data_IF_577536014076
#
_entry.id   IF_577536014076
#
_cell.length_a   1.000
_cell.length_b   1.000
_cell.length_c   1.000
_cell.angle_alpha   90.00
_cell.angle_beta   90.00
_cell.angle_gamma   90.00
#
_symmetry.space_group_name_H-M   'P 1'
#
loop_
_entity.id
_entity.type
_entity.pdbx_description
1 polymer ?
#
# COMPACT_ATOMS: atom_id res chain seq x y z
N UNK A 1 0.66 -4.82 17.04
CA UNK A 1 -0.62 -4.79 16.48
C UNK A 1 -0.36 -4.07 14.95
N UNK A 2 -0.48 -5.43 14.04
CA UNK A 2 -0.53 -4.26 12.46
C UNK A 2 -2.05 -4.35 12.21
N UNK A 3 -2.54 -3.30 11.90
CA UNK A 3 -4.06 -2.34 11.43
C UNK A 3 -4.43 -2.98 9.95
N UNK A 4 -3.10 -3.48 9.42
CA UNK A 4 -3.11 -4.28 7.64
C UNK A 4 -3.93 -5.27 7.29
N UNK A 5 -4.36 -6.17 8.81
CA UNK A 5 -4.71 -7.24 8.67
C UNK A 5 -5.77 -7.41 9.91
N UNK A 6 -6.91 -8.63 9.98
CA UNK A 6 -7.29 -8.44 11.28
C UNK A 6 -8.53 -7.92 11.70
N UNK A 7 -9.37 -8.52 12.50
CA UNK A 7 -10.84 -7.39 12.94
C UNK A 7 -10.35 -6.38 14.25
N UNK A 8 -11.11 -5.79 14.49
CA UNK A 8 -10.74 -4.57 16.04
C UNK A 8 -11.06 -5.53 17.11
N UNK A 9 -11.76 -6.78 16.87
CA UNK A 9 -12.25 -7.21 17.99
C UNK A 9 -11.06 -8.69 18.15
N UNK A 10 -10.51 -8.92 17.06
CA UNK A 10 -9.50 -9.93 16.89
C UNK A 10 -7.99 -9.04 17.46
N UNK A 11 -7.99 -7.77 17.37
CA UNK A 11 -7.05 -6.70 17.56
C UNK A 11 -7.18 -6.58 19.25
N UNK A 12 -8.67 -6.37 20.00
CA UNK A 12 -8.85 -6.49 21.18
C UNK A 12 -8.52 -7.93 21.75
N UNK A 13 -9.05 -8.89 21.63
CA UNK A 13 -8.65 -10.17 22.12
C UNK A 13 -7.00 -10.29 22.79
N UNK A 14 -6.45 -9.91 21.34
CA UNK A 14 -4.61 -10.00 21.49
C UNK A 14 -4.24 -8.96 22.51
N UNK A 15 -4.59 -8.02 22.72
CA UNK A 15 -3.93 -7.03 23.55
C UNK A 15 -4.45 -7.19 25.09
N UNK A 16 -6.08 -8.01 25.41
CA UNK A 16 -6.01 -8.26 26.45
C UNK A 16 -5.26 -9.74 27.43
N UNK A 17 -5.15 -10.53 26.31
CA UNK A 17 -4.56 -11.70 26.56
C UNK A 17 -2.47 -11.40 27.02
N UNK A 18 -1.95 -10.38 26.21
CA UNK A 18 -0.60 -9.94 26.49
C UNK A 18 -0.86 -9.09 27.17
N UNK A 19 -1.67 -8.39 28.11
CA UNK A 19 -1.80 -7.95 29.18
C UNK A 19 -2.27 -8.87 30.57
N UNK A 20 -3.10 -9.82 30.59
CA UNK A 20 -3.00 -11.14 31.50
C UNK A 20 -1.81 -11.75 31.74
N UNK A 21 -1.05 -12.17 30.01
CA UNK A 21 0.48 -12.99 30.33
C UNK A 21 1.57 -11.99 31.44
N UNK A 22 1.48 -10.81 30.80
CA UNK A 22 2.89 -9.84 31.08
C UNK A 22 2.46 -9.19 32.95
N UNK A 23 1.21 -9.21 33.42
CA UNK A 23 0.71 -9.60 34.64
C UNK A 23 1.00 -10.88 35.24
N UNK A 24 1.03 -11.88 34.98
CA UNK A 24 1.46 -13.27 35.53
C UNK A 24 2.99 -13.35 35.65
N UNK A 25 3.56 -12.67 34.81
CA UNK A 25 5.13 -12.86 34.57
C UNK A 25 5.33 -11.97 35.54
N UNK A 26 4.93 -10.84 35.61
CA UNK A 26 5.47 -9.27 36.54
C UNK A 26 6.18 -8.84 35.54
N UNK A 27 5.88 -8.68 33.62
CA UNK A 27 6.78 -8.23 33.44
C UNK A 27 6.02 -7.39 32.27
N UNK A 28 6.57 -5.84 32.07
CA UNK A 28 6.50 -4.89 31.35
C UNK A 28 6.26 -5.18 30.07
N UNK A 29 5.68 -4.98 29.25
CA UNK A 29 5.21 -5.44 27.71
C UNK A 29 4.47 -4.20 27.45
N UNK A 30 5.27 -2.96 26.36
CA UNK A 30 4.28 -2.49 25.45
C UNK A 30 3.44 -2.55 24.66
N UNK A 31 2.48 -2.13 24.31
CA UNK A 31 1.82 -2.52 22.89
C UNK A 31 1.52 -1.28 21.81
N UNK A 32 2.21 -1.57 20.79
CA UNK A 32 2.31 -0.78 19.66
C UNK A 32 1.05 -1.38 18.53
N UNK A 33 0.30 -0.27 18.71
CA UNK A 33 -0.70 -0.26 17.05
C UNK A 33 -0.21 0.19 16.13
N UNK A 34 -0.11 -0.44 15.05
CA UNK A 34 0.93 0.20 13.65
C UNK A 34 -0.53 0.57 12.51
N UNK A 35 -0.73 1.59 12.26
CA UNK A 35 -1.50 2.23 11.06
C UNK A 35 -0.68 1.64 9.65
N UNK A 36 -2.01 1.40 9.02
CA UNK A 36 -2.19 0.86 7.75
C UNK A 36 -1.50 2.29 6.47
N UNK A 37 -2.01 3.43 6.59
CA UNK A 37 -1.50 3.99 5.55
C UNK A 37 -2.19 4.05 4.39
N UNK A 38 -1.87 5.28 3.50
CA UNK A 38 -2.33 4.88 2.18
C UNK A 38 -1.88 3.58 1.40
N UNK A 39 -2.61 2.59 1.04
CA UNK A 39 -1.94 1.70 -0.01
C UNK A 39 -1.84 1.95 -1.30
N UNK A 40 -0.80 2.38 -1.84
CA UNK A 40 -0.21 2.56 -3.43
C UNK A 40 0.01 0.77 -3.90
N UNK A 41 -0.90 0.64 -4.97
CA UNK A 41 -1.29 -0.55 -5.57
C UNK A 41 -2.12 -0.59 -6.80
N UNK A 42 -0.97 -1.81 -7.55
CA UNK A 42 -2.06 -2.45 -8.53
C UNK A 42 -3.38 -2.97 -8.29
N UNK A 43 -4.44 -2.78 -8.83
CA UNK A 43 -5.56 -3.67 -8.79
C UNK A 43 -5.39 -5.48 -8.85
N UNK A 44 -6.73 -5.85 -9.45
CA UNK A 44 -6.59 -7.18 -9.53
C UNK A 44 -6.52 -7.53 -11.59
N UNK A 45 -5.61 -8.47 -11.66
CA UNK A 45 -5.96 -9.03 -12.86
C UNK A 45 -7.01 -10.56 -13.38
N UNK A 46 -7.24 -10.76 -14.43
CA UNK A 46 -8.40 -11.70 -14.90
C UNK A 46 -7.34 -13.00 -14.74
N UNK A 47 -6.61 -13.44 -14.50
CA UNK A 47 -6.03 -14.61 -13.87
C UNK A 47 -5.15 -14.70 -12.54
N UNK A 48 -5.57 -13.87 -11.92
CA UNK A 48 -4.72 -12.95 -10.55
C UNK A 48 -3.01 -12.90 -10.72
N UNK A 49 -2.55 -13.55 -12.09
CA UNK A 49 -1.21 -12.95 -12.19
C UNK A 49 -0.51 -12.99 -13.59
N UNK A 50 0.16 -11.99 -13.99
CA UNK A 50 1.20 -11.99 -14.93
C UNK A 50 2.62 -12.11 -15.29
N UNK A 51 2.53 -11.94 -16.18
CA UNK A 51 4.75 -12.55 -16.21
C UNK A 51 4.81 -11.03 -16.72
N UNK A 52 5.85 -9.96 -16.67
CA UNK A 52 6.32 -9.02 -17.73
C UNK A 52 7.56 -9.27 -18.08
N UNK A 53 7.99 -9.05 -19.37
CA UNK A 53 9.43 -8.77 -19.88
C UNK A 53 9.79 -7.70 -19.91
N UNK A 54 11.08 -7.39 -20.07
CA UNK A 54 11.76 -6.35 -20.32
C UNK A 54 11.36 -5.90 -21.31
N UNK A 55 11.44 -4.12 -21.61
CA UNK A 55 10.65 -3.35 -22.94
C UNK A 55 9.28 -3.58 -23.25
N UNK A 56 8.27 -4.45 -22.41
CA UNK A 56 7.07 -4.50 -23.24
C UNK A 56 6.22 -2.84 -22.38
N UNK A 57 5.43 -3.13 -23.17
CA UNK A 57 4.91 -1.53 -22.54
C UNK A 57 3.72 -2.06 -22.16
N UNK A 58 3.32 -1.31 -20.66
CA UNK A 58 2.20 -1.76 -19.62
C UNK A 58 1.76 -0.48 -18.98
N UNK A 59 0.48 -0.52 -19.38
CA UNK A 59 -0.41 0.79 -18.91
C UNK A 59 -0.80 0.34 -16.92
N UNK A 60 -0.99 1.59 -16.51
CA UNK A 60 -1.50 1.93 -15.33
C UNK A 60 -3.07 2.57 -15.38
N UNK A 61 -3.75 2.17 -15.53
CA UNK A 61 -5.00 3.13 -15.49
C UNK A 61 -6.03 2.65 -14.56
N UNK A 62 -6.04 4.35 -14.06
CA UNK A 62 -6.98 4.62 -12.11
C UNK A 62 -8.94 4.15 -12.86
N UNK A 63 -8.96 3.88 -13.89
CA UNK A 63 -10.54 3.72 -14.54
C UNK A 63 -10.84 2.61 -14.48
N UNK A 64 -9.29 1.58 -14.60
CA UNK A 64 -9.58 0.13 -14.96
C UNK A 64 -10.88 -0.73 -13.60
N UNK A 65 -11.30 -1.43 -14.35
CA UNK A 65 -12.01 -2.11 -13.22
C UNK A 65 -11.40 -3.04 -12.53
N UNK A 66 -11.92 -3.44 -11.16
CA UNK A 66 -11.13 -4.55 -10.60
C UNK A 66 -11.66 -6.05 -11.69
N UNK A 67 -10.32 -7.08 -11.62
CA UNK A 67 -10.03 -8.08 -12.58
C UNK A 67 -10.15 -7.70 -13.71
N UNK A 68 -10.08 -6.92 -13.85
CA UNK A 68 -10.18 -6.54 -16.00
C UNK A 68 -8.40 -6.41 -16.25
N UNK A 69 -7.50 -6.34 -15.06
CA UNK A 69 -6.20 -6.45 -15.76
C UNK A 69 -5.85 -7.41 -16.17
N UNK A 70 -4.94 -7.43 -16.98
CA UNK A 70 -4.12 -8.55 -18.27
C UNK A 70 -2.66 -8.24 -18.66
N UNK A 71 -1.94 -8.91 -19.82
CA UNK A 71 -0.71 -8.55 -19.75
C UNK A 71 0.06 -6.97 -20.51
N UNK A 72 -1.31 -6.25 -20.79
CA UNK A 72 -1.17 -4.84 -21.52
C UNK A 72 -1.02 -3.84 -20.35
N UNK A 73 -2.05 -3.83 -19.23
CA UNK A 73 -2.25 -3.03 -18.43
C UNK A 73 -3.17 -3.44 -17.06
N UNK A 74 -3.33 -2.84 -16.13
CA UNK A 74 -4.35 -3.29 -14.81
C UNK A 74 -4.47 -1.68 -14.14
N UNK A 75 -5.61 -2.18 -13.26
CA UNK A 75 -6.59 -0.84 -12.30
C UNK A 75 -5.27 -0.47 -11.57
N UNK A 76 -5.08 0.69 -10.64
CA UNK A 76 -4.62 1.26 -9.63
C UNK A 76 -5.59 1.87 -8.44
N UNK A 77 -5.43 1.29 -7.37
CA UNK A 77 -6.33 1.65 -6.43
C UNK A 77 -6.01 2.94 -5.82
N UNK A 78 -4.78 3.92 -5.92
CA UNK A 78 -4.61 5.10 -5.41
C UNK A 78 -4.96 6.19 -6.97
N UNK A 79 -6.34 6.73 -6.59
CA UNK A 79 -6.21 7.31 -7.99
C UNK A 79 -5.71 8.84 -8.74
N UNK A 80 -4.90 9.08 -7.45
CA UNK A 80 -3.97 10.16 -7.62
C UNK A 80 -2.44 10.07 -8.42
N UNK A 81 -2.33 8.65 -8.60
CA UNK A 81 -0.85 8.16 -9.58
C UNK A 81 -0.70 9.16 -10.61
N UNK A 82 -1.49 9.04 -11.43
CA UNK A 82 -1.00 9.95 -12.54
C UNK A 82 -0.81 11.79 -12.36
N UNK A 83 -1.21 11.91 -11.12
CA UNK A 83 -0.71 12.90 -11.10
C UNK A 83 0.60 13.52 -10.35
N UNK A 84 0.61 12.34 -9.85
CA UNK A 84 2.21 12.70 -9.05
C UNK A 84 3.04 11.70 -9.96
N UNK A 85 3.11 11.55 -11.30
CA UNK A 85 4.43 11.33 -11.67
C UNK A 85 4.34 11.71 -13.16
N UNK A 86 5.70 11.81 -13.62
CA UNK A 86 5.98 12.38 -15.01
C UNK A 86 6.92 11.30 -15.68
N UNK A 87 6.69 11.91 -16.91
CA UNK A 87 7.68 10.91 -17.97
C UNK A 87 8.97 10.90 -17.30
N UNK A 88 9.66 9.62 -17.15
CA UNK A 88 11.33 9.04 -16.48
C UNK A 88 11.34 8.67 -15.42
N UNK A 89 10.01 9.03 -14.48
CA UNK A 89 9.69 8.09 -13.11
C UNK A 89 9.62 6.67 -13.08
N UNK A 90 10.51 6.33 -12.44
CA UNK A 90 10.65 4.85 -11.94
C UNK A 90 10.15 4.58 -11.12
N UNK A 91 8.53 3.35 -10.99
CA UNK A 91 8.04 3.12 -10.82
C UNK A 91 8.32 1.41 -10.05
N UNK A 92 8.55 1.53 -9.03
CA UNK A 92 8.82 0.28 -8.32
C UNK A 92 7.57 -0.69 -7.74
N UNK A 93 7.18 -2.32 -8.59
CA UNK A 93 6.07 -2.88 -8.15
C UNK A 93 6.48 -4.35 -7.14
N UNK A 94 5.51 -4.53 -6.38
CA UNK A 94 6.46 -6.28 -5.85
C UNK A 94 7.75 -5.18 -4.91
N UNK A 95 8.09 -4.49 -4.10
CA UNK A 95 9.74 -4.40 -3.56
C UNK A 95 10.85 -4.24 -4.44
N UNK A 96 10.13 -4.18 -5.52
CA UNK A 96 10.88 -3.32 -6.64
C UNK A 96 11.68 -4.91 -7.64
N UNK A 97 10.83 -5.64 -7.30
CA UNK A 97 11.03 -6.96 -8.34
C UNK A 97 10.33 -6.80 -9.58
N UNK A 98 9.36 -5.85 -9.93
CA UNK A 98 9.01 -5.33 -10.94
C UNK A 98 9.39 -3.93 -11.54
N UNK A 99 10.22 -3.25 -12.31
CA UNK A 99 10.15 -1.80 -12.26
C UNK A 99 9.76 -1.65 -13.56
N UNK A 100 8.90 -0.30 -13.57
CA UNK A 100 8.25 0.38 -14.50
C UNK A 100 8.90 1.73 -14.70
N UNK A 101 9.27 2.50 -16.21
CA UNK A 101 9.64 3.66 -16.60
C UNK A 101 8.38 4.25 -17.11
N UNK A 102 7.88 5.40 -16.50
CA UNK A 102 6.98 6.00 -17.14
C UNK A 102 7.34 7.04 -18.38
N UNK A 103 6.56 6.52 -19.14
CA UNK A 103 6.63 7.18 -20.70
C UNK A 103 6.10 8.57 -20.77
N UNK A 104 4.46 8.51 -20.41
CA UNK A 104 4.08 9.70 -20.60
C UNK A 104 2.59 9.29 -19.53
N UNK A 105 2.06 10.45 -19.70
CA UNK A 105 0.86 10.60 -18.92
C UNK A 105 -0.70 10.91 -19.60
N UNK A 106 -1.66 10.27 -19.89
CA UNK A 106 -2.98 10.88 -20.75
C UNK A 106 -4.35 10.91 -19.61
N UNK A 107 -4.16 11.92 -18.98
CA UNK A 107 -5.81 12.10 -18.39
C UNK A 107 -5.44 10.78 -16.89
N UNK A 108 -6.49 10.00 -16.52
CA UNK A 108 -6.03 8.61 -15.84
C UNK A 108 -5.36 7.66 -16.08
N UNK A 109 -4.53 7.49 -17.31
CA UNK A 109 -3.76 6.06 -17.53
C UNK A 109 -2.26 6.94 -17.62
N UNK A 110 -1.48 5.94 -16.76
CA UNK A 110 -0.01 6.26 -17.28
C UNK A 110 0.34 5.05 -17.75
N UNK A 111 1.47 5.20 -18.95
CA UNK A 111 1.87 4.47 -20.00
C UNK A 111 3.30 4.52 -19.51
N UNK A 112 4.05 3.18 -19.42
CA UNK A 112 4.85 2.62 -18.93
C UNK A 112 5.58 1.75 -19.93
N UNK A 113 7.11 1.37 -19.40
CA UNK A 113 7.84 0.27 -20.22
C UNK A 113 8.40 -0.46 -19.00
N UNK A 114 8.43 -1.66 -18.88
CA UNK A 114 9.10 -2.61 -17.64
C UNK A 114 10.63 -2.58 -18.27
N UNK A 115 11.47 -1.89 -17.34
CA UNK A 115 13.12 -1.99 -16.88
C UNK A 115 13.74 -3.44 -16.62
N UNK A 116 12.61 -3.28 -15.49
CA UNK A 116 12.91 -5.00 -14.81
C UNK A 116 11.43 -5.66 -15.09
N UNK A 117 11.82 -6.95 -15.25
CA UNK A 117 10.75 -7.93 -15.88
C UNK A 117 10.46 -8.86 -14.50
N UNK A 118 9.56 -9.14 -14.50
CA UNK A 118 9.41 -10.68 -13.14
C UNK A 118 7.50 -10.88 -13.17
N UNK A 119 6.92 -11.52 -12.34
CA UNK A 119 5.97 -11.58 -12.26
C UNK A 119 5.41 -10.77 -11.69
N UNK A 120 4.00 -10.34 -11.84
CA UNK A 120 3.52 -9.46 -11.38
C UNK A 120 1.90 -10.28 -10.99
N UNK A 121 1.32 -9.92 -9.82
CA UNK A 121 0.53 -10.73 -9.19
C UNK A 121 -0.78 -9.65 -8.20
N UNK A 122 -2.08 -10.17 -8.08
CA UNK A 122 -3.05 -8.98 -7.29
C UNK A 122 -2.51 -7.76 -6.07
N UNK A 123 -2.80 -7.17 -6.04
CA UNK A 123 -2.72 -6.19 -4.94
C UNK A 123 -1.21 -5.94 -4.61
N UNK A 124 -0.22 -5.76 -5.53
CA UNK A 124 1.36 -5.51 -4.97
C UNK A 124 1.32 -4.45 -5.00
N UNK A 125 2.19 -3.61 -3.99
CA UNK A 125 2.67 -2.08 -3.78
C UNK A 125 3.20 -1.42 -4.99
N UNK A 126 2.82 0.05 -5.19
CA UNK A 126 3.55 0.31 -5.89
C UNK A 126 4.21 1.79 -5.50
N UNK A 127 5.70 1.75 -5.53
CA UNK A 127 6.75 2.82 -5.28
C UNK A 127 7.22 4.08 -6.05
N UNK A 128 7.18 4.80 -6.03
CA UNK A 128 8.38 5.57 -6.51
C UNK A 128 9.49 5.82 -6.32
N UNK A 129 10.38 5.75 -7.20
CA UNK A 129 11.85 5.72 -6.87
C UNK A 129 11.95 7.13 -6.74
N UNK A 130 12.73 7.39 -5.60
CA UNK A 130 13.10 9.05 -5.31
C UNK A 130 11.76 9.53 -4.37
N UNK A 131 10.57 8.49 -3.76
CA UNK A 131 9.32 9.12 -3.66
C UNK A 131 8.73 10.15 -4.04
N UNK A 132 7.68 11.34 -3.73
CA UNK A 132 6.84 12.33 -4.09
C UNK A 132 5.79 11.65 -4.83
N UNK A 133 4.79 10.43 -3.99
CA UNK A 133 3.23 10.52 -3.79
C UNK A 133 3.00 11.22 -3.07
N UNK A 134 1.75 11.89 -3.47
CA UNK A 134 1.39 13.26 -2.68
C UNK A 134 -0.01 12.07 -1.55
N UNK A 135 -0.03 10.82 -1.61
CA UNK A 135 -1.59 10.10 -1.18
C UNK A 135 -1.19 10.52 0.51
N UNK A 136 -2.39 10.87 0.62
CA UNK A 136 -2.71 11.19 2.16
C UNK A 136 -2.51 10.61 2.96
N UNK A 137 -1.73 11.19 4.31
CA UNK A 137 -1.14 10.46 5.60
C UNK A 137 -1.71 9.95 6.19
N UNK A 138 -3.44 9.84 6.62
CA UNK A 138 -4.39 9.22 7.00
C UNK A 138 -5.61 9.33 6.17
N UNK A 139 -5.26 7.70 5.85
CA UNK A 139 -7.02 6.77 5.13
C UNK A 139 -7.93 6.95 6.05
N UNK A 140 -9.11 7.22 5.48
CA UNK A 140 -10.39 7.18 6.19
C UNK A 140 -10.17 5.54 7.58
N UNK A 141 -10.07 4.47 6.96
CA UNK A 141 -9.76 3.75 7.26
C UNK A 141 -8.21 3.48 8.72
N UNK A 142 -7.63 4.43 8.43
CA UNK A 142 -6.52 4.65 9.61
C UNK A 142 -7.70 5.88 10.57
N UNK A 143 -8.27 6.28 10.74
CA UNK A 143 -9.17 7.38 11.20
C UNK A 143 -9.79 6.11 12.05
N UNK A 144 -10.71 5.10 11.56
CA UNK A 144 -10.92 4.38 12.43
C UNK A 144 -10.43 3.31 13.03
N UNK A 145 -9.00 3.07 12.61
CA UNK A 145 -7.93 2.49 13.65
C UNK A 145 -7.27 3.18 14.66
N UNK A 146 -7.40 4.01 14.32
CA UNK A 146 -7.11 5.14 15.56
C UNK A 146 -7.80 4.90 16.77
N UNK A 147 -8.80 5.08 16.50
CA UNK A 147 -10.67 5.31 17.55
C UNK A 147 -10.43 3.80 18.08
N UNK A 148 -10.09 2.73 17.43
CA UNK A 148 -9.72 1.65 17.78
C UNK A 148 -8.42 1.13 18.42
N UNK A 149 -7.37 1.77 18.40
CA UNK A 149 -6.22 2.11 18.81
C UNK A 149 -6.44 2.42 20.48
N UNK A 150 -7.33 3.42 20.41
CA UNK A 150 -7.59 4.16 22.09
C UNK A 150 -8.63 3.87 22.77
N UNK A 151 -9.31 2.72 21.99
CA UNK A 151 -10.02 1.65 22.95
C UNK A 151 -9.21 1.19 23.06
N UNK A 152 -8.66 0.14 22.86
CA UNK A 152 -7.66 -0.65 22.97
C UNK A 152 -6.83 -0.26 24.56
N UNK A 153 -6.10 1.12 24.56
CA UNK A 153 -5.49 1.93 25.04
C UNK A 153 -3.76 1.13 24.57
N UNK A 154 -3.56 1.58 23.06
CA UNK A 154 -2.48 1.06 23.22
C UNK A 154 -1.42 1.76 23.76
N UNK A 155 0.14 1.55 23.86
CA UNK A 155 0.82 2.65 24.57
C UNK A 155 2.07 3.40 23.22
N UNK A 156 2.08 3.06 22.06
CA UNK A 156 2.28 3.56 21.06
C UNK A 156 1.44 3.44 19.78
N UNK A 157 1.87 4.52 19.00
CA UNK A 157 0.83 4.69 17.48
C UNK A 157 1.73 4.66 16.30
N UNK A 158 2.14 4.12 15.89
CA UNK A 158 3.10 4.07 14.31
C UNK A 158 2.30 4.39 13.26
N UNK A 159 2.32 5.73 12.83
CA UNK A 159 2.00 6.26 11.08
C UNK A 159 2.66 6.10 10.31
N UNK A 160 2.20 5.48 9.19
CA UNK A 160 2.34 5.27 7.81
C UNK A 160 2.24 6.06 6.79
N UNK A 161 3.61 6.23 5.90
CA UNK A 161 4.05 7.59 4.78
C UNK A 161 3.44 8.80 5.47
N UNK A 162 3.87 8.96 6.23
CA UNK A 162 4.58 10.40 6.74
C UNK A 162 5.31 11.11 5.91
N UNK A 163 4.65 12.39 5.16
CA UNK A 163 5.25 13.13 3.98
C UNK A 163 6.10 14.57 4.83
N UNK A 164 6.06 14.93 5.93
CA UNK A 164 6.43 15.94 6.92
C UNK A 164 5.61 16.03 8.05
N UNK A 165 6.53 16.50 9.25
CA UNK A 165 5.47 16.80 9.98
C UNK A 165 4.47 18.32 9.85
N UNK A 166 3.05 18.52 10.50
CA UNK A 166 2.57 19.83 9.77
C UNK A 166 3.03 20.81 10.97
N UNK A 167 3.71 22.08 10.77
CA UNK A 167 3.80 23.01 11.44
C UNK A 167 3.13 23.63 11.48
#
# INVERSE_FOLDING_TARGET
MNFSHGTPEDHQLRADKVREIAAKLGRHVAILGDLQGPKIRVSTFKEGKIFLNVGDKFLLDANLGKGEGDKEKVGIDYKGLPADVVPGDILLLDDGRVQLKVLEVQGMKVFTEVTVGGPLSNNKGINKLGGGLSAEALTDKDKADIVTAAKIGVDYLAVSFRAAAKT
#
